data_IF_845147016798
#
_entry.id   IF_845147016798
#
_cell.length_a   1.000
_cell.length_b   1.000
_cell.length_c   1.000
_cell.angle_alpha   90.00
_cell.angle_beta   90.00
_cell.angle_gamma   90.00
#
_symmetry.space_group_name_H-M   'P 1'
#
loop_
_entity.id
_entity.type
_entity.pdbx_description
1 polymer ?
#
# COMPACT_ATOMS: atom_id res chain seq x y z
N UNK A 1 -12.00 42.12 35.66
CA UNK A 1 -11.70 43.59 35.24
C UNK A 1 -10.49 44.26 35.10
N UNK A 2 -9.73 43.83 33.90
CA UNK A 2 -8.81 45.09 33.62
C UNK A 2 -8.46 44.98 32.11
N UNK A 3 -9.43 45.23 31.35
CA UNK A 3 -8.87 46.07 29.92
C UNK A 3 -7.93 46.52 29.45
N UNK A 4 -7.23 45.84 28.43
CA UNK A 4 -6.29 46.38 27.89
C UNK A 4 -6.14 46.17 26.32
N UNK A 5 -7.18 46.94 25.31
CA UNK A 5 -6.75 47.10 24.14
C UNK A 5 -6.64 48.46 23.89
N UNK A 6 -6.11 49.45 23.43
CA UNK A 6 -5.57 49.26 21.80
C UNK A 6 -4.41 49.12 21.19
N UNK A 7 -4.09 49.06 19.91
CA UNK A 7 -3.61 50.09 19.02
C UNK A 7 -3.56 49.45 17.52
N UNK A 8 -4.61 50.28 16.98
CA UNK A 8 -4.77 50.25 15.24
C UNK A 8 -2.96 50.88 14.74
N UNK A 9 -2.96 50.37 14.09
CA UNK A 9 -1.64 51.26 13.41
C UNK A 9 -2.19 51.07 12.04
N UNK A 10 -2.31 52.40 11.07
CA UNK A 10 -2.81 53.08 10.01
C UNK A 10 -2.15 52.49 8.96
N UNK A 11 -2.36 52.15 7.24
CA UNK A 11 -2.10 52.42 6.53
C UNK A 11 -1.78 54.21 6.30
N UNK A 12 -0.72 54.03 5.01
CA UNK A 12 -1.26 54.01 3.39
C UNK A 12 0.10 54.13 2.79
N UNK A 13 0.29 54.38 1.40
CA UNK A 13 -0.76 54.53 0.17
C UNK A 13 -0.36 53.47 -1.30
N UNK A 14 -0.72 53.48 -1.82
CA UNK A 14 -0.77 52.97 -3.23
C UNK A 14 0.03 53.71 -4.15
N UNK A 15 0.96 52.27 -5.03
CA UNK A 15 1.18 53.16 -6.27
C UNK A 15 0.98 52.25 -7.57
N UNK A 16 -0.42 52.44 -8.58
CA UNK A 16 -0.36 52.16 -9.61
C UNK A 16 0.23 52.47 -10.69
N UNK A 17 0.81 52.52 -11.33
CA UNK A 17 0.77 53.08 -13.26
C UNK A 17 -0.42 52.12 -13.99
N UNK A 18 -0.94 52.12 -14.66
CA UNK A 18 -0.97 52.70 -15.77
C UNK A 18 -0.12 52.33 -17.03
N UNK A 19 -0.16 52.41 -18.59
CA UNK A 19 -1.32 52.14 -19.30
C UNK A 19 -1.08 51.01 -20.17
N UNK A 20 -2.14 50.11 -21.08
CA UNK A 20 -1.99 50.75 -22.49
C UNK A 20 -0.76 50.45 -23.19
N UNK A 21 -0.67 49.71 -23.78
CA UNK A 21 0.05 49.26 -25.49
C UNK A 21 -0.53 48.30 -25.90
N UNK A 22 -1.69 48.83 -26.38
CA UNK A 22 -2.46 47.99 -27.73
C UNK A 22 -1.69 48.37 -29.13
N UNK A 23 -0.82 46.87 -29.14
CA UNK A 23 -0.22 46.62 -30.57
C UNK A 23 -1.37 45.89 -31.37
N UNK A 24 -1.75 46.15 -32.18
CA UNK A 24 -2.32 45.39 -33.09
C UNK A 24 -0.96 44.93 -34.46
N UNK A 25 -1.04 43.52 -34.42
CA UNK A 25 0.03 43.15 -35.41
C UNK A 25 -0.52 41.73 -35.24
N UNK A 26 -1.22 41.68 -36.73
CA UNK A 26 -1.55 40.16 -37.41
C UNK A 26 -0.91 40.75 -38.52
N UNK A 27 -0.08 39.34 -38.46
CA UNK A 27 0.48 38.90 -40.06
C UNK A 27 -0.23 37.74 -39.84
N UNK A 28 -1.17 37.01 -40.46
CA UNK A 28 -1.56 35.62 -41.21
C UNK A 28 -0.73 35.75 -42.04
N UNK A 29 0.01 34.77 -40.78
CA UNK A 29 0.71 33.23 -41.75
C UNK A 29 -0.23 31.74 -41.16
N UNK A 30 -0.80 31.14 -42.48
CA UNK A 30 -1.76 30.29 -43.22
C UNK A 30 0.15 29.33 -43.13
N UNK A 31 0.60 28.95 -42.29
CA UNK A 31 1.13 27.99 -42.89
C UNK A 31 0.81 26.14 -42.51
N UNK A 32 1.58 25.16 -42.81
CA UNK A 32 0.87 24.18 -43.40
C UNK A 32 -0.03 23.01 -42.06
N UNK A 33 -1.26 22.60 -42.55
CA UNK A 33 -1.53 21.39 -41.24
C UNK A 33 -0.68 20.60 -40.83
N UNK A 34 0.30 20.81 -40.50
CA UNK A 34 1.04 19.82 -39.88
C UNK A 34 0.41 18.79 -39.16
N UNK A 35 0.01 17.83 -39.44
CA UNK A 35 -0.75 16.68 -38.43
C UNK A 35 0.15 16.45 -37.36
N UNK A 36 -0.29 16.67 -36.47
CA UNK A 36 0.39 16.42 -35.03
C UNK A 36 0.16 14.91 -34.56
N UNK A 37 1.46 14.08 -34.98
CA UNK A 37 1.48 12.70 -34.82
C UNK A 37 1.12 12.87 -33.43
N UNK A 38 -0.08 11.71 -33.70
CA UNK A 38 -0.83 11.18 -32.40
C UNK A 38 0.07 10.25 -31.63
N UNK A 39 0.85 11.03 -31.01
CA UNK A 39 1.34 10.26 -29.50
C UNK A 39 0.68 9.09 -28.80
N UNK A 40 -0.01 8.21 -29.45
CA UNK A 40 0.13 7.09 -29.16
C UNK A 40 0.94 6.50 -28.74
N UNK A 41 1.77 6.93 -27.68
CA UNK A 41 2.63 6.15 -27.14
C UNK A 41 1.88 5.08 -25.78
N UNK A 42 2.18 3.85 -26.11
CA UNK A 42 1.70 2.56 -25.42
C UNK A 42 1.44 3.19 -24.12
N UNK A 43 0.53 2.82 -23.79
CA UNK A 43 0.16 2.42 -22.21
C UNK A 43 1.32 1.66 -21.32
N UNK A 44 1.61 0.90 -21.31
CA UNK A 44 2.71 0.13 -21.04
C UNK A 44 3.88 0.55 -20.64
N UNK A 45 4.45 1.65 -21.27
CA UNK A 45 5.46 2.59 -20.58
C UNK A 45 5.35 3.62 -19.56
N UNK A 46 4.13 4.11 -19.49
CA UNK A 46 3.55 4.96 -18.14
C UNK A 46 3.24 3.91 -16.73
N UNK A 47 2.19 2.77 -17.06
CA UNK A 47 2.61 1.70 -16.45
C UNK A 47 3.89 1.04 -16.05
N UNK A 48 5.03 0.84 -16.88
CA UNK A 48 6.05 0.58 -16.45
C UNK A 48 6.74 2.36 -15.44
N UNK A 49 7.17 3.01 -15.92
CA UNK A 49 7.16 4.53 -15.38
C UNK A 49 6.40 4.45 -13.72
N UNK A 50 5.13 4.21 -13.44
CA UNK A 50 4.54 3.90 -12.32
C UNK A 50 4.95 3.15 -11.77
N UNK A 51 5.08 2.13 -11.97
CA UNK A 51 5.44 0.59 -10.93
C UNK A 51 7.04 0.76 -10.51
N UNK A 52 7.83 1.66 -11.41
CA UNK A 52 9.32 1.83 -10.88
C UNK A 52 9.47 3.01 -9.80
N UNK A 53 8.04 4.13 -9.62
CA UNK A 53 8.19 5.13 -9.33
C UNK A 53 7.17 4.78 -7.73
N UNK A 54 6.73 3.43 -7.81
CA UNK A 54 6.35 2.62 -6.47
C UNK A 54 7.14 1.70 -6.16
N UNK A 55 8.60 1.68 -6.45
CA UNK A 55 9.16 0.01 -5.62
C UNK A 55 8.73 -0.83 -6.22
N UNK A 56 7.57 -1.14 -7.30
CA UNK A 56 7.26 -2.58 -7.68
C UNK A 56 8.24 -3.78 -7.66
N UNK A 57 9.23 -3.39 -8.81
CA UNK A 57 9.88 -4.10 -9.30
C UNK A 57 11.14 -5.00 -8.16
N UNK A 58 11.18 -3.87 -7.31
CA UNK A 58 12.74 -3.83 -6.15
C UNK A 58 11.72 -5.11 -4.99
N UNK A 59 10.08 -4.69 -4.75
CA UNK A 59 9.56 -5.21 -3.77
C UNK A 59 9.02 -6.40 -4.39
N UNK A 60 8.97 -7.16 -5.69
CA UNK A 60 9.03 -7.95 -6.25
C UNK A 60 10.07 -9.09 -6.49
N UNK A 61 10.95 -8.55 -6.06
CA UNK A 61 12.22 -9.16 -6.46
C UNK A 61 12.41 -9.50 -4.74
N UNK A 62 12.64 -8.38 -4.17
CA UNK A 62 12.69 -8.91 -2.62
C UNK A 62 11.76 -10.04 -1.66
N UNK A 63 10.06 -10.27 -2.30
CA UNK A 63 9.48 -11.41 -2.19
C UNK A 63 9.92 -12.30 -2.94
N UNK A 64 10.30 -12.52 -4.18
CA UNK A 64 10.69 -13.58 -4.26
C UNK A 64 11.86 -14.17 -4.13
N UNK A 65 12.60 -13.23 -3.68
CA UNK A 65 14.12 -14.08 -2.66
C UNK A 65 13.90 -14.58 -1.39
N UNK A 66 12.53 -13.85 -0.56
CA UNK A 66 12.26 -14.22 0.21
C UNK A 66 11.48 -16.00 0.11
N UNK A 67 10.80 -16.23 -0.82
CA UNK A 67 10.13 -17.16 -0.89
C UNK A 67 10.95 -18.71 -1.39
N UNK A 68 12.21 -17.79 -2.09
CA UNK A 68 13.11 -19.38 -2.55
C UNK A 68 13.69 -19.38 -1.43
N UNK A 69 14.41 -18.77 -0.86
CA UNK A 69 15.21 -18.85 0.43
C UNK A 69 14.41 -19.57 1.34
N UNK A 70 12.97 -19.58 1.67
CA UNK A 70 12.47 -20.06 2.59
C UNK A 70 11.99 -21.47 2.26
N UNK A 71 12.23 -21.58 0.81
CA UNK A 71 11.29 -22.58 0.54
C UNK A 71 12.83 -23.73 0.28
N UNK A 72 13.96 -23.25 -0.25
CA UNK A 72 15.58 -23.42 0.34
C UNK A 72 16.04 -24.21 1.17
N UNK A 73 15.58 -22.74 2.42
CA UNK A 73 15.84 -23.60 3.59
C UNK A 73 14.92 -24.63 4.51
N UNK A 74 13.57 -24.64 4.07
CA UNK A 74 12.91 -26.01 4.37
C UNK A 74 12.29 -27.12 3.66
N UNK A 75 13.50 -27.28 2.65
CA UNK A 75 13.52 -28.39 2.11
C UNK A 75 13.97 -29.88 2.60
N UNK A 76 13.14 -30.60 2.66
CA UNK A 76 13.22 -31.51 3.58
C UNK A 76 12.90 -31.78 5.16
N UNK A 77 12.55 -30.25 5.57
CA UNK A 77 12.18 -30.52 6.77
C UNK A 77 10.61 -30.46 7.56
N UNK A 78 10.23 -30.63 6.32
CA UNK A 78 8.70 -30.92 6.45
C UNK A 78 7.86 -29.84 6.82
N UNK A 79 7.20 -29.09 5.19
CA UNK A 79 6.64 -28.14 4.84
C UNK A 79 5.22 -27.55 5.37
N UNK A 80 5.04 -28.41 6.36
CA UNK A 80 3.69 -28.22 7.10
C UNK A 80 3.73 -27.20 7.89
N UNK A 81 4.88 -26.67 8.65
CA UNK A 81 4.90 -25.70 9.92
C UNK A 81 3.89 -24.41 9.63
N UNK A 82 3.21 -23.78 11.01
CA UNK A 82 2.61 -22.75 10.11
C UNK A 82 2.82 -21.73 10.24
N UNK A 83 4.42 -21.85 11.41
CA UNK A 83 5.45 -20.53 11.77
C UNK A 83 5.72 -20.17 10.74
N UNK A 84 7.00 -21.47 9.82
CA UNK A 84 6.89 -21.01 8.06
C UNK A 84 6.34 -20.00 7.38
N UNK A 85 5.35 -20.68 6.93
CA UNK A 85 3.85 -20.21 6.49
C UNK A 85 3.63 -18.97 7.13
N UNK A 86 3.71 -18.31 8.11
CA UNK A 86 3.39 -16.90 8.42
C UNK A 86 4.48 -15.77 8.30
N UNK A 87 5.71 -16.44 8.34
CA UNK A 87 7.12 -15.94 8.75
C UNK A 87 7.62 -15.15 6.57
N UNK A 88 7.05 -16.52 5.73
CA UNK A 88 6.89 -16.26 4.70
C UNK A 88 6.11 -15.16 4.31
N UNK A 89 4.90 -15.47 4.60
CA UNK A 89 3.75 -14.51 4.42
C UNK A 89 4.27 -12.91 4.46
N UNK A 90 4.05 -12.86 5.94
CA UNK A 90 4.68 -11.41 6.74
C UNK A 90 5.61 -11.00 5.87
N UNK A 91 6.70 -11.62 5.30
CA UNK A 91 8.05 -10.99 5.11
C UNK A 91 7.71 -10.36 3.31
N UNK A 92 6.64 -11.14 3.00
CA UNK A 92 6.31 -10.41 1.31
C UNK A 92 5.66 -9.95 1.76
N UNK A 93 4.29 -9.56 2.39
CA UNK A 93 3.96 -8.57 2.60
C UNK A 93 4.62 -7.47 2.91
N UNK A 94 5.10 -7.55 4.23
CA UNK A 94 6.65 -6.31 4.45
C UNK A 94 7.47 -5.76 3.43
N UNK A 95 8.20 -6.47 2.43
CA UNK A 95 8.73 -5.99 1.29
C UNK A 95 7.72 -5.41 0.43
N UNK A 96 6.54 -6.05 0.25
CA UNK A 96 5.41 -4.96 -0.34
C UNK A 96 4.96 -3.85 -0.19
N UNK A 97 5.06 -3.76 1.14
CA UNK A 97 4.25 -2.51 2.13
C UNK A 97 5.10 -1.00 1.71
N UNK A 98 6.27 -1.39 1.50
CA UNK A 98 7.83 -0.64 1.19
C UNK A 98 6.87 0.16 0.27
N UNK A 99 6.50 -0.57 -1.24
CA UNK A 99 5.50 0.37 -2.20
C UNK A 99 4.59 1.15 -1.90
N UNK A 100 4.28 1.02 -0.72
CA UNK A 100 2.63 1.87 0.02
C UNK A 100 3.52 3.59 -0.24
N UNK A 101 4.56 3.52 -0.11
CA UNK A 101 5.39 4.90 0.02
C UNK A 101 5.32 5.81 -2.14
N UNK A 102 4.51 6.37 -1.70
CA UNK A 102 4.24 7.60 -2.96
C UNK A 102 5.31 8.42 -3.06
N UNK A 103 6.37 8.02 -4.20
CA UNK A 103 7.27 9.01 -3.97
C UNK A 103 6.95 10.52 -4.51
N UNK A 104 5.46 10.63 -5.41
CA UNK A 104 5.43 11.72 -5.48
C UNK A 104 4.22 12.04 -5.30
N UNK A 105 3.93 13.01 -3.77
CA UNK A 105 2.84 13.37 -2.94
C UNK A 105 2.61 14.52 -3.93
N UNK A 106 3.57 15.35 -4.38
CA UNK A 106 2.68 16.24 -5.27
C UNK A 106 2.09 16.29 -6.95
N UNK A 107 2.10 15.23 -7.45
CA UNK A 107 1.97 14.96 -8.71
C UNK A 107 0.58 14.31 -7.94
N UNK A 108 0.13 13.23 -6.49
CA UNK A 108 -1.34 12.92 -6.02
C UNK A 108 -1.92 14.13 -5.98
N UNK A 109 -1.28 15.22 -5.41
CA UNK A 109 -1.86 16.46 -5.20
C UNK A 109 -2.98 17.48 -6.35
N UNK A 110 -2.03 16.86 -7.64
CA UNK A 110 -2.06 17.74 -8.65
C UNK A 110 -2.80 16.79 -9.72
N UNK A 111 -3.41 15.62 -9.52
CA UNK A 111 -4.24 15.14 -10.32
C UNK A 111 -5.47 14.90 -10.08
N UNK A 112 -6.48 15.20 -11.00
CA UNK A 112 -7.95 15.18 -11.19
C UNK A 112 -8.45 13.87 -10.93
N UNK A 113 -7.38 12.81 -10.35
CA UNK A 113 -8.44 11.69 -10.89
C UNK A 113 -8.81 10.94 -9.43
N UNK A 114 -9.69 9.83 -9.03
CA UNK A 114 -9.54 9.71 -7.43
C UNK A 114 -8.48 8.34 -7.48
N UNK A 115 -8.08 9.12 -6.36
CA UNK A 115 -6.57 8.38 -5.90
C UNK A 115 -6.89 7.37 -4.95
N UNK A 116 -8.33 7.25 -3.99
CA UNK A 116 -9.01 6.30 -3.17
C UNK A 116 -9.05 4.84 -3.82
N UNK A 117 -9.84 4.41 -5.25
CA UNK A 117 -9.71 3.27 -5.56
C UNK A 117 -8.17 2.72 -6.25
N UNK A 118 -6.94 3.57 -6.46
CA UNK A 118 -5.96 3.19 -6.59
C UNK A 118 -4.92 3.09 -5.44
N UNK A 119 -5.49 3.50 -4.46
CA UNK A 119 -4.87 2.60 -3.49
C UNK A 119 -5.36 1.76 -2.54
N UNK A 120 -6.84 1.60 -3.22
CA UNK A 120 -7.21 0.25 -2.46
C UNK A 120 -6.52 -0.91 -3.21
N UNK A 121 -6.62 -0.42 -4.59
CA UNK A 121 -6.38 -1.61 -5.56
C UNK A 121 -4.63 -2.04 -5.68
N UNK A 122 -3.89 -1.14 -5.04
CA UNK A 122 -2.35 -1.01 -4.42
C UNK A 122 -2.75 -2.43 -3.28
N UNK A 123 -2.91 -2.06 -2.34
CA UNK A 123 -3.74 -3.00 -1.14
C UNK A 123 -3.83 -4.22 -1.50
N UNK A 124 -5.15 -4.48 -2.22
CA UNK A 124 -5.35 -5.46 -2.86
C UNK A 124 -4.19 -6.90 -3.73
N UNK A 125 -3.97 -5.55 -4.46
CA UNK A 125 -2.50 -6.28 -5.54
C UNK A 125 -1.44 -7.07 -4.56
N UNK A 126 -0.96 -6.41 -3.00
CA UNK A 126 -0.31 -6.90 -1.92
C UNK A 126 -1.29 -7.86 -1.32
N UNK A 127 -2.12 -8.02 -0.93
CA UNK A 127 -2.74 -9.34 -0.71
C UNK A 127 -2.42 -10.57 -2.00
N UNK A 128 -2.74 -10.37 -3.04
CA UNK A 128 -2.98 -11.21 -4.24
C UNK A 128 -1.89 -11.41 -4.42
N UNK A 129 -0.79 -10.65 -4.32
CA UNK A 129 0.65 -11.45 -5.01
C UNK A 129 1.35 -12.04 -3.54
N UNK A 130 0.98 -11.79 -2.12
CA UNK A 130 1.60 -12.65 -1.32
C UNK A 130 0.54 -13.86 -0.74
N UNK A 131 -1.04 -14.32 -0.91
CA UNK A 131 -1.63 -15.39 -1.83
C UNK A 131 -0.57 -16.45 -2.58
N UNK A 132 -0.93 -15.79 -3.53
CA UNK A 132 -0.38 -16.30 -4.99
C UNK A 132 1.44 -16.95 -4.35
N UNK A 133 2.00 -15.98 -3.48
CA UNK A 133 3.52 -16.97 -3.66
C UNK A 133 3.08 -18.12 -2.18
N UNK A 134 2.64 -17.66 -2.00
CA UNK A 134 2.23 -18.78 -0.42
C UNK A 134 1.33 -19.95 -1.06
N UNK A 135 0.88 -19.67 -1.62
CA UNK A 135 0.14 -21.09 -2.36
C UNK A 135 1.59 -21.40 -3.36
N UNK A 136 1.79 -20.97 -4.18
CA UNK A 136 3.29 -21.64 -5.03
C UNK A 136 4.32 -22.07 -4.19
N UNK A 137 4.40 -21.43 -2.91
CA UNK A 137 5.77 -22.34 -1.94
C UNK A 137 4.79 -23.43 -1.66
N UNK A 138 3.38 -23.44 -1.20
CA UNK A 138 2.46 -24.77 -0.56
C UNK A 138 2.52 -26.16 -1.66
N UNK A 139 2.25 -25.70 -2.64
CA UNK A 139 2.02 -26.41 -3.96
C UNK A 139 3.19 -27.26 -4.30
N UNK A 140 4.35 -26.56 -4.51
CA UNK A 140 5.96 -27.34 -4.30
C UNK A 140 5.92 -28.07 -3.44
N UNK A 141 5.13 -28.23 -2.05
CA UNK A 141 5.74 -28.97 -1.20
C UNK A 141 4.76 -30.39 -0.77
N UNK A 142 3.36 -30.92 -2.13
CA UNK A 142 3.22 -31.44 -2.03
C UNK A 142 1.54 -31.56 -0.59
N UNK A 143 1.50 -30.47 -0.22
CA UNK A 143 0.61 -29.71 0.91
C UNK A 143 -0.43 -29.39 0.56
N UNK A 144 -2.10 -30.07 1.04
CA UNK A 144 -3.33 -29.34 0.69
C UNK A 144 -3.77 -28.39 1.96
N UNK A 145 -3.37 -27.17 1.55
CA UNK A 145 -3.95 -26.26 2.25
C UNK A 145 -5.31 -25.41 1.96
N UNK A 146 -5.93 -25.29 3.10
CA UNK A 146 -7.74 -25.02 3.01
C UNK A 146 -7.05 -23.51 2.55
N UNK A 147 -8.15 -23.36 1.47
CA UNK A 147 -8.06 -22.06 0.46
C UNK A 147 -8.33 -20.62 1.62
N UNK A 148 -9.50 -21.09 2.49
CA UNK A 148 -9.94 -20.53 2.90
C UNK A 148 -8.59 -19.63 4.04
N UNK A 149 -7.93 -20.55 4.61
CA UNK A 149 -7.09 -19.99 5.36
C UNK A 149 -5.94 -19.09 4.73
N UNK A 150 -5.67 -19.57 3.50
CA UNK A 150 -4.25 -18.42 2.91
C UNK A 150 -5.18 -17.24 2.58
N UNK A 151 -6.49 -17.24 2.05
CA UNK A 151 -7.23 -15.98 1.63
C UNK A 151 -7.40 -15.08 2.86
N UNK A 152 -7.90 -15.24 4.02
CA UNK A 152 -8.06 -14.73 5.21
C UNK A 152 -6.60 -14.45 5.64
N UNK A 153 -5.17 -14.70 5.44
CA UNK A 153 -4.04 -14.47 5.81
C UNK A 153 -3.57 -13.36 5.22
N UNK A 154 -3.78 -13.60 3.73
CA UNK A 154 -2.79 -12.49 2.95
C UNK A 154 -3.91 -11.62 3.21
N UNK A 155 -5.33 -11.36 3.08
CA UNK A 155 -5.87 -10.34 2.99
C UNK A 155 -5.97 -9.60 4.59
N UNK A 156 -5.87 -10.22 5.50
CA UNK A 156 -5.97 -9.58 6.91
C UNK A 156 -4.31 -8.56 6.87
N UNK A 157 -3.31 -9.37 6.95
CA UNK A 157 -1.94 -8.87 6.87
C UNK A 157 -1.55 -7.65 5.75
N UNK A 158 -2.24 -7.72 4.63
CA UNK A 158 -2.16 -6.36 3.85
C UNK A 158 -3.06 -5.39 4.54
N UNK A 159 -4.82 -5.44 4.98
CA UNK A 159 -5.05 -4.75 5.91
C UNK A 159 -3.83 -3.86 7.07
N UNK A 160 -3.17 -4.80 7.55
CA UNK A 160 -2.37 -4.61 8.80
C UNK A 160 -1.06 -3.52 7.77
N UNK A 161 -0.62 -4.13 6.79
CA UNK A 161 0.20 -3.07 6.04
C UNK A 161 -0.52 -1.71 5.46
N UNK A 162 -1.70 -1.49 4.96
CA UNK A 162 -2.43 -0.85 4.94
C UNK A 162 -2.53 0.50 6.37
N UNK A 163 -2.91 -0.12 7.21
CA UNK A 163 -2.76 0.72 8.57
C UNK A 163 -1.44 1.02 9.12
N UNK A 164 -0.60 0.32 8.49
CA UNK A 164 0.78 0.84 9.13
C UNK A 164 1.21 1.79 7.87
N UNK A 165 1.13 1.73 6.78
CA UNK A 165 1.66 3.02 6.35
C UNK A 165 0.75 3.76 6.18
N UNK A 166 -0.91 4.06 6.51
CA UNK A 166 -1.75 5.23 6.85
C UNK A 166 -0.99 6.19 8.15
N UNK A 167 -0.37 5.04 9.56
CA UNK A 167 -0.14 5.60 10.51
C UNK A 167 1.39 6.11 10.69
N UNK A 168 2.09 4.99 9.76
CA UNK A 168 3.78 5.62 10.02
C UNK A 168 4.29 5.90 8.60
N UNK A 169 3.55 5.46 7.36
CA UNK A 169 4.05 6.57 6.59
C UNK A 169 4.45 4.83 5.22
N UNK A 170 4.66 4.74 4.13
CA UNK A 170 5.23 3.21 3.24
C UNK A 170 6.48 3.06 4.14
N UNK A 171 7.48 3.83 4.56
CA UNK A 171 8.63 3.02 4.80
C UNK A 171 8.63 2.43 5.94
N UNK A 172 7.76 2.65 6.83
CA UNK A 172 7.56 1.28 8.54
C UNK A 172 6.05 0.44 7.95
N UNK A 173 5.57 0.90 7.37
CA UNK A 173 4.23 0.08 6.89
C UNK A 173 4.41 -1.65 7.58
N UNK A 174 5.61 -2.17 6.86
CA UNK A 174 6.16 -3.34 7.04
C UNK A 174 5.87 -3.50 8.97
N UNK A 175 5.85 -2.84 9.68
CA UNK A 175 6.42 -2.58 11.59
C UNK A 175 4.74 -3.02 12.01
N UNK A 176 3.60 -2.69 11.94
CA UNK A 176 2.69 -3.48 11.90
C UNK A 176 2.33 -5.36 11.80
N UNK A 177 2.25 -5.37 10.21
CA UNK A 177 2.81 -6.99 9.97
C UNK A 177 3.14 -7.38 10.88
N UNK A 178 4.35 -7.15 10.75
CA UNK A 178 5.59 -7.82 11.69
C UNK A 178 5.43 -7.64 12.85
N UNK A 179 4.97 -7.09 13.74
CA UNK A 179 5.01 -7.02 15.12
C UNK A 179 3.45 -7.75 15.30
N UNK A 180 2.94 -7.71 14.78
CA UNK A 180 1.42 -8.71 14.46
C UNK A 180 1.77 -10.20 14.42
N UNK A 181 3.15 -10.32 13.72
CA UNK A 181 3.08 -11.60 13.01
C UNK A 181 4.35 -12.22 14.66
N UNK A 182 4.42 -11.04 14.82
CA UNK A 182 5.43 -11.67 16.56
C UNK A 182 4.58 -11.83 17.79
N UNK A 183 3.52 -11.06 18.32
CA UNK A 183 2.80 -11.51 19.15
C UNK A 183 1.89 -13.20 18.43
N UNK A 184 1.66 -13.34 17.24
CA UNK A 184 1.03 -14.39 16.89
C UNK A 184 1.82 -15.89 17.36
N UNK A 185 2.97 -15.36 16.58
CA UNK A 185 3.95 -16.33 17.50
C UNK A 185 4.67 -16.88 18.72
N UNK A 186 4.70 -15.61 19.78
CA UNK A 186 5.08 -15.34 20.56
C UNK A 186 3.59 -15.78 22.36
N UNK A 187 2.62 -15.74 21.74
CA UNK A 187 0.68 -15.66 22.35
C UNK A 187 0.84 -16.82 22.70
N UNK A 188 0.64 -17.38 23.57
CA UNK A 188 0.38 -18.74 23.84
C UNK A 188 -1.18 -18.75 23.24
N UNK A 189 -1.50 -20.09 22.48
CA UNK A 189 -3.09 -20.22 22.39
C UNK A 189 -4.00 -20.90 23.39
N UNK A 190 -4.22 -20.28 23.60
CA UNK A 190 -5.65 -20.57 24.74
C UNK A 190 -6.80 -20.31 23.61
N UNK A 191 -7.96 -20.96 24.82
CA UNK A 191 -9.14 -21.04 23.97
C UNK A 191 -9.91 -19.26 24.10
N UNK A 192 -9.39 -18.59 24.52
CA UNK A 192 -10.03 -17.31 24.53
C UNK A 192 -10.04 -16.80 23.36
N UNK A 193 -11.15 -15.87 23.44
CA UNK A 193 -11.17 -14.63 21.89
C UNK A 193 -10.39 -13.97 21.91
N UNK A 194 -9.44 -13.26 23.24
CA UNK A 194 -8.63 -12.69 22.79
C UNK A 194 -7.50 -13.25 22.18
N UNK A 195 -7.30 -14.83 22.77
CA UNK A 195 -5.81 -15.53 22.49
C UNK A 195 -6.12 -15.83 20.56
N UNK A 196 -7.83 -15.88 20.11
CA UNK A 196 -7.64 -16.31 18.66
C UNK A 196 -7.37 -14.90 17.88
N UNK A 197 -7.73 -13.76 18.57
CA UNK A 197 -7.73 -12.57 17.67
C UNK A 197 -6.40 -12.59 17.60
N UNK A 198 -5.20 -12.11 18.67
CA UNK A 198 -3.88 -12.09 18.24
C UNK A 198 -3.62 -13.12 17.70
N UNK A 199 -3.90 -14.51 17.99
CA UNK A 199 -3.55 -15.67 17.08
C UNK A 199 -4.02 -15.96 15.74
N UNK A 200 -4.32 -15.11 14.94
CA UNK A 200 -5.35 -15.02 14.16
C UNK A 200 -4.45 -15.52 12.46
N UNK A 201 -3.62 -15.55 12.72
CA UNK A 201 -2.89 -15.98 11.78
C UNK A 201 -2.57 -17.45 11.46
N UNK A 202 -2.25 -18.11 13.07
CA UNK A 202 -2.07 -19.60 12.89
C UNK A 202 -3.70 -19.85 13.09
N UNK A 203 -4.55 -19.82 13.53
CA UNK A 203 -5.42 -20.02 13.58
C UNK A 203 -5.99 -21.25 12.60
N UNK A 204 -6.70 -21.82 13.06
CA UNK A 204 -7.53 -22.85 11.85
C UNK A 204 -8.65 -22.02 10.74
N UNK A 205 -8.80 -22.60 9.86
CA UNK A 205 -10.06 -21.59 8.88
C UNK A 205 -11.10 -22.77 10.14
N UNK A 206 -12.15 -21.29 9.88
CA UNK A 206 -13.48 -21.74 10.48
C UNK A 206 -13.27 -21.28 12.10
N UNK A 207 -12.44 -20.65 12.56
CA UNK A 207 -12.20 -20.03 13.75
C UNK A 207 -12.89 -18.62 13.26
N UNK A 208 -14.35 -18.37 14.03
CA UNK A 208 -15.04 -17.11 13.72
C UNK A 208 -14.26 -15.61 14.45
N UNK A 209 -13.59 -16.13 15.34
CA UNK A 209 -12.76 -14.78 15.69
C UNK A 209 -11.61 -14.29 15.01
N UNK A 210 -10.88 -15.09 14.26
CA UNK A 210 -9.79 -15.12 13.36
C UNK A 210 -9.95 -14.67 11.96
N UNK A 211 -11.65 -15.17 11.79
CA UNK A 211 -12.57 -14.67 10.55
C UNK A 211 -12.48 -13.54 10.73
N UNK A 212 -13.47 -13.17 11.34
CA UNK A 212 -13.55 -11.48 11.59
C UNK A 212 -12.39 -10.40 11.42
N UNK A 213 -11.03 -11.00 12.70
CA UNK A 213 -10.56 -10.05 12.62
C UNK A 213 -9.86 -9.87 11.44
N UNK A 214 -8.75 -10.80 10.32
CA UNK A 214 -9.29 -10.70 9.20
C UNK A 214 -9.72 -9.89 8.26
N UNK A 215 -10.75 -10.16 8.37
CA UNK A 215 -11.86 -9.20 7.86
C UNK A 215 -12.16 -7.89 7.89
N UNK A 216 -12.52 -7.22 9.41
CA UNK A 216 -11.98 -6.00 9.62
C UNK A 216 -10.90 -5.26 9.36
N UNK A 217 -9.55 -6.26 9.41
CA UNK A 217 -8.31 -4.97 9.35
C UNK A 217 -8.10 -5.02 7.69
N UNK A 218 -8.37 -6.21 6.59
CA UNK A 218 -8.32 -6.28 5.20
C UNK A 218 -9.61 -4.87 4.95
N UNK A 219 -10.90 -4.77 5.53
CA UNK A 219 -11.97 -3.70 4.80
C UNK A 219 -11.12 -2.34 5.46
N UNK A 220 -11.03 -2.12 7.25
CA UNK A 220 -10.95 -1.35 7.71
C UNK A 220 -9.77 -0.56 7.31
N UNK A 221 -8.75 -1.70 7.21
CA UNK A 221 -7.29 -1.06 7.14
C UNK A 221 -6.54 -0.70 5.38
N UNK A 222 -8.00 -0.96 4.64
CA UNK A 222 -8.24 -0.87 3.02
C UNK A 222 -8.46 0.27 2.91
N UNK A 223 -9.63 0.48 3.68
CA UNK A 223 -10.63 2.00 3.42
C UNK A 223 -9.89 2.90 4.70
N UNK A 224 -9.35 2.77 5.77
CA UNK A 224 -8.78 3.65 6.03
C UNK A 224 -7.65 4.45 5.27
N UNK A 225 -6.75 3.63 4.23
CA UNK A 225 -5.58 4.05 3.66
C UNK A 225 -5.75 4.53 2.66
N UNK A 226 -7.22 4.44 1.97
CA UNK A 226 -7.58 4.96 0.71
C UNK A 226 -8.24 5.81 0.71
N UNK A 227 -9.01 6.34 2.15
CA UNK A 227 -9.37 7.36 2.23
C UNK A 227 -7.89 8.59 2.51
N UNK A 228 -7.17 8.30 4.01
CA UNK A 228 -6.43 8.78 4.21
C UNK A 228 -5.07 8.62 3.52
N UNK A 229 -4.64 8.04 3.39
CA UNK A 229 -3.10 7.98 2.41
C UNK A 229 -2.16 7.72 3.22
N UNK A 230 -0.63 7.53 3.03
CA UNK A 230 0.42 7.18 4.05
C UNK A 230 0.69 8.82 4.36
N UNK A 231 1.17 8.06 5.89
CA UNK A 231 1.58 9.16 6.69
C UNK A 231 2.96 9.63 6.19
N UNK A 232 3.05 11.12 6.62
CA UNK A 232 3.82 12.11 6.07
C UNK A 232 5.33 11.97 6.30
#
# INVERSE_FOLDING_TARGET
MKQRQPERQAAPPAHRPSARGASAGQPSTRGPSGRRPSIRRPSTRWLTLYARSRQVPASLAAALIATVATWSLTRGAGSDDPRTRILLLTSVVAAAAVGLSGQDRALDRTAAIRWAPRRAAHVLLIGMLAGALLLAFLTAGDEPVRAGTLLRNSAGSAGLAAIGAALWGGQYAWTLPFGWCAAALFVPSTDSVTSQVTTWLIQPSGTTAADWTALVLAVGGGLFYALAGPRR
#
